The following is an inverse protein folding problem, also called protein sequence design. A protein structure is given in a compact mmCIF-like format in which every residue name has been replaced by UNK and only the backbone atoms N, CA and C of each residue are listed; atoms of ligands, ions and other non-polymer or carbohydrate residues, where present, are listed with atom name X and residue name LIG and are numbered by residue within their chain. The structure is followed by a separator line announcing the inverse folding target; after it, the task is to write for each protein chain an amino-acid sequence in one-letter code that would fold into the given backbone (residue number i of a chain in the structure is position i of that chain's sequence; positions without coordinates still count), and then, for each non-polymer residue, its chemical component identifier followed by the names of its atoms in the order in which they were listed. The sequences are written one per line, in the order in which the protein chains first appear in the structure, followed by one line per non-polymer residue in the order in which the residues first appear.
data_IF_247822167795
#
_entry.id   IF_247822167795
#
_cell.length_a   1.000
_cell.length_b   1.000
_cell.length_c   1.000
_cell.angle_alpha   90.00
_cell.angle_beta   90.00
_cell.angle_gamma   90.00
#
_symmetry.space_group_name_H-M   'P 1'
#
loop_
_entity.id
_entity.type
_entity.pdbx_description
1 polymer ?
#
# COMPACT_ATOMS: atom_id res chain seq x y z
N UNK A 1 -0.91 9.63 36.69
CA UNK A 1 -0.02 10.03 34.86
C UNK A 1 -0.35 8.35 34.06
N UNK A 2 -1.07 8.70 33.20
CA UNK A 2 -1.38 8.09 31.73
C UNK A 2 -0.47 7.74 31.61
N UNK A 3 0.03 6.91 31.55
CA UNK A 3 1.30 5.93 30.65
C UNK A 3 0.97 5.84 29.35
N UNK A 4 1.49 7.06 28.74
CA UNK A 4 1.62 7.11 27.36
C UNK A 4 2.01 6.04 26.54
N UNK A 5 0.89 5.00 25.81
CA UNK A 5 1.33 4.07 25.01
C UNK A 5 2.13 4.31 24.00
N UNK A 6 3.88 3.95 24.08
CA UNK A 6 4.42 4.56 23.05
C UNK A 6 4.07 3.38 21.85
N UNK A 7 4.16 3.70 20.53
CA UNK A 7 4.61 2.98 19.59
C UNK A 7 6.12 2.90 18.71
N UNK A 8 6.10 1.76 18.34
CA UNK A 8 7.13 1.80 17.34
C UNK A 8 7.18 2.19 16.02
N UNK A 9 7.63 3.23 15.13
CA UNK A 9 6.74 3.73 13.76
C UNK A 9 8.21 4.03 12.82
N UNK A 10 8.13 2.74 11.98
CA UNK A 10 9.01 2.83 10.49
C UNK A 10 8.50 3.79 9.86
N UNK A 11 9.25 4.95 9.23
CA UNK A 11 9.07 5.91 8.77
C UNK A 11 10.37 5.73 7.59
N UNK A 12 9.92 6.19 6.59
CA UNK A 12 10.46 6.21 5.09
C UNK A 12 9.81 7.36 4.28
N UNK A 13 10.68 8.07 3.92
CA UNK A 13 10.82 9.13 3.41
C UNK A 13 11.83 9.72 2.66
N UNK A 14 11.37 11.17 1.69
CA UNK A 14 12.67 11.53 0.83
C UNK A 14 13.18 13.21 1.45
N UNK A 15 14.40 13.52 1.66
CA UNK A 15 15.10 14.81 1.93
C UNK A 15 16.06 14.65 0.51
N UNK A 16 15.76 14.34 -0.44
CA UNK A 16 17.11 14.34 -1.47
C UNK A 16 17.32 12.94 -1.51
N UNK A 17 17.18 12.35 -0.97
CA UNK A 17 17.40 10.83 -0.17
C UNK A 17 16.90 10.17 0.18
N UNK A 18 16.30 8.86 -0.02
CA UNK A 18 15.50 7.81 0.68
C UNK A 18 15.37 7.67 1.98
N UNK A 19 14.91 7.68 3.05
CA UNK A 19 16.04 8.14 4.71
C UNK A 19 14.57 6.87 5.15
N UNK A 20 14.76 5.89 5.81
CA UNK A 20 14.66 5.01 6.88
C UNK A 20 14.74 5.36 8.28
N UNK A 21 13.72 5.00 9.01
CA UNK A 21 14.11 5.84 10.37
C UNK A 21 12.75 4.86 11.02
N UNK A 22 13.42 4.77 12.11
CA UNK A 22 12.12 3.99 13.22
C UNK A 22 12.36 4.97 14.44
N UNK A 23 10.99 5.52 15.05
CA UNK A 23 10.92 6.55 15.92
C UNK A 23 10.08 5.86 16.66
N UNK A 24 10.10 5.97 17.79
CA UNK A 24 9.26 5.93 19.65
C UNK A 24 8.25 7.49 19.29
N UNK A 25 7.07 6.95 19.29
CA UNK A 25 6.22 7.94 19.42
C UNK A 25 4.91 7.86 20.20
N UNK A 26 4.23 8.60 20.59
CA UNK A 26 2.87 8.66 21.66
C UNK A 26 1.59 8.04 20.33
N UNK A 27 0.75 7.35 20.40
CA UNK A 27 -0.30 6.82 19.71
C UNK A 27 -1.29 8.49 19.45
N UNK A 28 -1.24 9.10 18.36
CA UNK A 28 -2.31 10.11 18.27
C UNK A 28 -0.63 11.21 18.27
N UNK A 29 -0.05 11.29 17.70
CA UNK A 29 0.99 12.34 17.02
C UNK A 29 0.40 12.60 15.55
N UNK A 30 0.71 13.27 15.29
CA UNK A 30 -0.02 14.01 13.77
C UNK A 30 1.14 13.32 12.70
N UNK A 31 0.62 13.33 11.86
CA UNK A 31 1.44 12.85 11.02
C UNK A 31 2.61 13.61 10.38
N UNK A 32 2.15 15.02 10.18
CA UNK A 32 3.65 15.54 9.55
C UNK A 32 4.29 15.95 10.63
N UNK A 33 4.19 15.46 11.81
CA UNK A 33 5.47 15.35 13.06
C UNK A 33 6.05 14.55 12.53
N UNK A 34 6.12 13.01 12.25
CA UNK A 34 6.67 11.74 12.22
C UNK A 34 6.83 11.55 10.35
N UNK A 35 6.49 11.82 9.56
CA UNK A 35 7.05 12.17 8.14
C UNK A 35 6.57 13.40 7.28
N UNK A 36 7.93 13.43 6.63
CA UNK A 36 8.02 14.68 5.47
C UNK A 36 6.57 15.00 4.85
N UNK A 37 5.43 15.83 4.79
CA UNK A 37 4.62 15.61 3.82
C UNK A 37 4.91 17.18 3.06
N UNK A 38 5.96 17.31 2.39
CA UNK A 38 5.98 18.13 1.43
C UNK A 38 5.22 18.21 0.40
N UNK A 39 5.24 19.49 -0.67
CA UNK A 39 4.52 19.19 -2.09
C UNK A 39 4.87 18.25 -3.28
N UNK A 40 6.13 17.41 -3.16
CA UNK A 40 6.60 16.94 -3.87
C UNK A 40 6.47 14.88 -3.45
N UNK A 41 5.65 14.87 -2.25
CA UNK A 41 4.31 14.01 -1.95
C UNK A 41 3.18 13.61 -2.24
N UNK A 42 2.95 12.82 -3.18
CA UNK A 42 1.65 12.08 -3.69
C UNK A 42 0.65 11.59 -2.94
N UNK A 43 1.18 10.68 -1.97
CA UNK A 43 0.65 10.00 -1.52
C UNK A 43 1.42 9.21 0.07
N UNK A 44 0.48 8.78 1.20
CA UNK A 44 1.18 8.38 2.32
C UNK A 44 0.64 6.80 2.45
N UNK A 45 1.24 5.63 2.62
CA UNK A 45 1.18 4.53 3.30
C UNK A 45 0.95 4.94 4.92
N UNK A 46 0.10 4.42 5.16
CA UNK A 46 0.01 4.15 6.77
C UNK A 46 -0.23 2.45 7.30
N UNK A 47 0.26 1.69 8.08
CA UNK A 47 0.28 1.10 8.70
C UNK A 47 0.54 -0.66 8.06
N UNK A 48 1.40 -0.24 6.73
CA UNK A 48 2.49 -0.91 6.34
C UNK A 48 1.05 -1.81 5.05
N UNK A 49 1.81 -3.10 4.19
CA UNK A 49 0.75 -3.46 3.13
C UNK A 49 -0.61 -4.25 3.45
N UNK A 50 -1.23 -4.19 4.56
CA UNK A 50 -2.50 -4.46 4.86
C UNK A 50 -2.88 -3.22 5.35
N UNK A 51 -2.29 -2.16 5.12
CA UNK A 51 -3.12 -0.43 5.91
C UNK A 51 -3.37 -0.32 4.28
N UNK A 52 -3.56 1.45 4.43
CA UNK A 52 -4.10 1.69 2.80
C UNK A 52 -3.19 3.42 3.28
N UNK A 53 -3.48 3.87 1.62
CA UNK A 53 -2.86 4.40 0.81
C UNK A 53 -3.97 6.35 1.33
N UNK A 54 -3.55 7.34 1.85
CA UNK A 54 -3.88 8.93 2.47
C UNK A 54 -3.70 9.35 1.22
N UNK A 55 -4.43 10.54 0.64
CA UNK A 55 -3.78 11.64 0.19
C UNK A 55 -3.14 12.09 1.01
N UNK A 56 -2.01 13.36 0.33
CA UNK A 56 -1.15 14.20 1.32
C UNK A 56 -1.94 15.27 2.00
N UNK A 57 -3.69 15.37 1.31
CA UNK A 57 -4.71 16.78 1.98
C UNK A 57 -4.61 16.11 3.28
N UNK A 58 -5.39 14.33 3.27
CA UNK A 58 -5.82 13.35 4.43
C UNK A 58 -5.02 13.33 5.44
N UNK A 59 -3.38 13.42 5.05
CA UNK A 59 -2.35 12.54 5.74
C UNK A 59 -1.90 13.98 6.98
N UNK A 60 -2.07 15.31 5.86
CA UNK A 60 -1.53 16.65 7.05
C UNK A 60 -2.10 16.99 7.97
N UNK A 61 -3.46 16.12 8.00
CA UNK A 61 -4.76 16.70 8.84
C UNK A 61 -5.01 15.60 9.91
N UNK A 62 -4.32 14.42 9.75
CA UNK A 62 -4.39 13.16 10.44
C UNK A 62 -3.17 12.63 11.67
N UNK A 63 -3.46 12.37 12.91
CA UNK A 63 -2.53 11.26 13.63
C UNK A 63 -2.85 9.88 13.68
N UNK A 64 -1.64 9.48 14.20
CA UNK A 64 -1.12 8.32 14.50
C UNK A 64 -2.67 7.33 15.27
N UNK A 65 -3.54 7.23 14.69
CA UNK A 65 -4.41 6.92 15.50
C UNK A 65 -5.57 6.20 14.73
N UNK A 66 -6.12 5.15 15.19
CA UNK A 66 -6.69 3.53 14.43
C UNK A 66 -8.29 4.72 14.43
N UNK A 67 -8.67 6.13 15.45
CA UNK A 67 -9.81 6.71 15.63
C UNK A 67 -9.81 7.79 13.89
N UNK A 68 -8.38 8.67 13.67
CA UNK A 68 -8.21 9.10 12.34
C UNK A 68 -7.99 8.28 11.20
N UNK A 69 -7.70 6.90 11.40
CA UNK A 69 -6.90 6.64 10.29
C UNK A 69 -7.83 5.45 9.78
N UNK A 70 -9.37 4.91 10.31
CA UNK A 70 -10.30 3.99 10.02
C UNK A 70 -11.29 4.27 8.72
N UNK A 71 -11.53 5.57 9.11
CA UNK A 71 -12.72 6.71 8.29
C UNK A 71 -11.84 6.76 6.61
N UNK A 72 -10.82 6.82 6.80
CA UNK A 72 -9.87 7.06 5.74
C UNK A 72 -9.64 5.66 5.32
N UNK A 73 -9.95 4.44 5.38
CA UNK A 73 -9.52 3.35 4.69
C UNK A 73 -7.95 2.77 5.28
N UNK A 74 -7.44 3.46 6.14
CA UNK A 74 -6.48 3.35 7.11
C UNK A 74 -6.25 2.65 8.29
N UNK A 75 -4.88 2.48 8.89
CA UNK A 75 -4.79 1.70 10.11
C UNK A 75 -3.55 1.66 10.70
N UNK A 76 -3.35 1.68 11.88
CA UNK A 76 -1.70 2.28 12.33
C UNK A 76 -1.30 0.82 12.43
N UNK A 77 -2.04 -0.28 12.15
CA UNK A 77 -1.28 -1.56 11.65
C UNK A 77 0.26 -1.94 11.97
N UNK A 78 0.94 -1.97 11.24
CA UNK A 78 2.34 -2.68 11.50
C UNK A 78 3.10 -1.22 12.38
N UNK A 79 2.94 -0.09 12.45
CA UNK A 79 3.73 1.07 12.76
C UNK A 79 4.09 1.54 11.22
N UNK A 80 3.83 1.13 10.15
CA UNK A 80 4.63 1.94 9.14
C UNK A 80 3.89 2.91 8.18
N UNK A 81 4.91 4.04 7.92
CA UNK A 81 4.75 5.13 7.91
C UNK A 81 5.60 5.14 6.06
N UNK A 82 4.97 5.43 4.98
CA UNK A 82 5.42 5.96 3.88
C UNK A 82 5.32 6.80 2.98
N UNK A 83 5.91 7.97 2.60
CA UNK A 83 5.66 9.29 1.86
C UNK A 83 6.60 8.80 0.88
N UNK A 84 5.40 8.55 -0.34
CA UNK A 84 5.77 8.40 -1.86
C UNK A 84 5.92 9.62 -2.63
N UNK A 85 6.68 9.87 -3.35
CA UNK A 85 7.31 10.95 -3.87
C UNK A 85 6.42 10.96 -4.75
N UNK A 86 5.94 12.26 -5.76
CA UNK A 86 5.57 12.55 -7.24
C UNK A 86 6.09 11.59 -8.40
N UNK A 87 7.82 11.53 -8.36
CA UNK A 87 8.64 11.14 -9.42
C UNK A 87 8.18 8.87 -9.51
N UNK A 88 7.59 9.29 -8.24
CA UNK A 88 7.26 7.23 -8.65
C UNK A 88 6.29 6.79 -9.20
N UNK A 89 5.42 5.94 -9.20
CA UNK A 89 3.59 5.83 -10.30
C UNK A 89 3.52 4.88 -9.17
N UNK A 90 2.25 5.68 -7.82
CA UNK A 90 1.27 4.50 -7.17
C UNK A 90 0.85 3.79 -7.59
N UNK A 91 0.33 3.40 -8.54
CA UNK A 91 -0.12 2.42 -9.39
C UNK A 91 0.60 1.30 -9.41
N UNK A 92 1.87 1.50 -10.37
CA UNK A 92 3.28 0.69 -10.04
C UNK A 92 3.74 -0.12 -8.70
N UNK A 93 3.97 0.99 -7.80
CA UNK A 93 3.88 0.38 -6.49
C UNK A 93 3.09 -0.39 -5.65
N UNK A 94 2.16 -0.42 -5.83
CA UNK A 94 0.88 -0.81 -5.14
C UNK A 94 0.64 -2.27 -6.29
N UNK A 95 0.83 -1.90 -7.71
CA UNK A 95 0.65 -3.51 -8.23
C UNK A 95 1.69 -4.49 -7.81
N UNK A 96 3.22 -3.69 -7.27
CA UNK A 96 4.21 -4.59 -7.04
C UNK A 96 3.84 -5.50 -5.34
N UNK A 97 3.42 -4.47 -5.12
CA UNK A 97 2.93 -5.34 -3.49
C UNK A 97 1.88 -5.91 -3.29
N UNK A 98 1.11 -5.92 -4.30
CA UNK A 98 -0.03 -6.92 -4.74
C UNK A 98 0.50 -7.91 -5.28
N UNK A 99 1.16 -8.32 -5.90
CA UNK A 99 2.23 -9.13 -6.18
C UNK A 99 2.87 -10.08 -5.47
N UNK A 100 3.96 -9.29 -4.17
CA UNK A 100 4.57 -9.88 -3.07
C UNK A 100 3.07 -10.45 -2.21
N UNK A 101 2.05 -9.55 -2.20
CA UNK A 101 1.02 -10.39 -1.26
C UNK A 101 0.13 -12.36 -1.85
N UNK A 102 0.37 -11.55 -3.15
CA UNK A 102 -0.18 -12.82 -3.81
C UNK A 102 0.84 -13.74 -3.86
N UNK A 103 1.88 -13.72 -3.70
CA UNK A 103 3.06 -15.20 -3.33
C UNK A 103 3.39 -15.40 -2.04
N UNK A 104 3.20 -14.44 -1.47
CA UNK A 104 3.28 -14.60 0.23
C UNK A 104 1.82 -15.51 0.93
N UNK A 105 0.74 -15.58 -0.07
CA UNK A 105 0.02 -15.93 1.13
C UNK A 105 -0.56 -17.41 0.99
N UNK A 106 -0.56 -17.63 1.79
CA UNK A 106 -0.93 -20.00 2.44
C UNK A 106 -1.08 -20.46 1.51
N UNK A 107 -1.61 -19.93 0.64
CA UNK A 107 -2.48 -20.58 -0.42
C UNK A 107 -3.82 -21.78 -0.30
N UNK A 108 -4.28 -21.30 0.52
CA UNK A 108 -5.14 -22.58 1.52
C UNK A 108 -6.72 -22.39 1.11
N UNK A 109 -6.95 -21.44 0.58
CA UNK A 109 -8.47 -21.06 0.06
C UNK A 109 -8.18 -20.77 -1.03
N UNK A 110 -9.66 -20.62 -1.72
CA UNK A 110 -9.67 -19.88 -2.89
C UNK A 110 -9.24 -18.58 -2.97
N UNK A 111 -10.15 -17.33 -2.65
CA UNK A 111 -9.27 -16.20 -2.15
C UNK A 111 -7.61 -16.08 -2.86
N UNK A 112 -6.92 -17.23 -1.88
CA UNK A 112 -5.52 -16.60 -1.97
C UNK A 112 -4.99 -17.43 -3.40
N UNK A 113 -5.60 -18.79 -3.24
CA UNK A 113 -4.96 -19.25 -4.41
C UNK A 113 -5.87 -18.95 -6.00
N UNK A 114 -6.23 -18.48 -6.28
CA UNK A 114 -7.04 -17.59 -7.58
C UNK A 114 -7.20 -16.45 -7.16
N UNK A 115 -7.73 -15.69 -6.20
CA UNK A 115 -8.52 -14.79 -6.16
C UNK A 115 -7.46 -13.60 -6.40
N UNK A 116 -6.32 -13.30 -5.57
CA UNK A 116 -4.90 -12.80 -5.37
C UNK A 116 -4.37 -12.32 -6.35
N UNK A 117 -3.83 -13.60 -6.87
CA UNK A 117 -3.40 -13.67 -8.04
C UNK A 117 -3.84 -12.77 -9.19
N UNK A 118 -5.16 -13.22 -9.31
CA UNK A 118 -6.10 -12.67 -10.67
C UNK A 118 -6.19 -10.61 -10.57
N UNK A 119 -6.21 -10.58 -8.76
CA UNK A 119 -6.16 -9.21 -8.70
C UNK A 119 -4.95 -8.49 -8.95
N UNK A 120 -3.49 -9.20 -8.32
CA UNK A 120 -2.56 -8.90 -8.81
C UNK A 120 -2.32 -8.44 -10.31
N UNK A 121 -2.68 -9.55 -11.51
CA UNK A 121 -2.31 -9.61 -12.71
C UNK A 121 -3.43 -8.30 -13.38
N UNK A 122 -4.40 -8.26 -12.67
CA UNK A 122 -5.07 -7.18 -13.00
C UNK A 122 -4.77 -5.71 -12.90
N UNK A 123 -4.59 -5.83 -11.69
CA UNK A 123 -3.92 -4.35 -11.39
C UNK A 123 -2.06 -3.50 -11.97
N UNK A 124 -1.72 -4.63 -12.21
CA UNK A 124 -0.71 -4.72 -12.99
C UNK A 124 -0.81 -4.35 -14.47
N UNK A 125 -1.79 -4.76 -15.03
CA UNK A 125 -2.26 -4.17 -16.11
C UNK A 125 -2.72 -2.80 -16.05
N UNK A 126 -3.57 -2.39 -15.33
CA UNK A 126 -4.03 -1.21 -14.66
C UNK A 126 -2.94 0.07 -14.45
N UNK A 127 -2.04 -0.62 -13.94
CA UNK A 127 -0.57 0.38 -13.72
C UNK A 127 0.50 0.14 -15.04
N UNK A 128 0.35 -0.23 -16.14
CA UNK A 128 0.67 -0.19 -17.49
C UNK A 128 0.04 0.98 -18.27
N UNK A 129 0.83 2.19 -19.08
CA UNK A 129 0.47 2.69 -19.55
C UNK A 129 -0.47 2.20 -20.96
N UNK A 130 -2.04 2.91 -20.86
CA UNK A 130 -2.60 2.31 -22.07
C UNK A 130 -3.05 1.04 -21.20
N UNK A 131 -3.78 0.67 -20.16
CA UNK A 131 -4.10 -0.66 -20.22
C UNK A 131 -5.54 -1.15 -20.92
N UNK A 132 -5.52 -2.41 -21.26
CA UNK A 132 -6.67 -3.05 -22.13
C UNK A 132 -7.85 -2.23 -21.76
N UNK A 133 -8.71 -2.46 -22.39
CA UNK A 133 -10.52 -2.06 -21.76
C UNK A 133 -10.85 -3.17 -21.19
N UNK A 134 -11.28 -2.85 -20.14
CA UNK A 134 -11.98 -3.38 -18.98
C UNK A 134 -11.37 -4.41 -18.26
N UNK A 135 -9.90 -3.30 -17.89
CA UNK A 135 -8.82 -3.99 -16.68
C UNK A 135 -9.38 -3.77 -15.67
N UNK A 136 -9.86 -2.13 -15.73
CA UNK A 136 -9.98 -1.49 -14.11
C UNK A 136 -11.57 -2.27 -13.33
N UNK A 137 -12.60 -2.88 -14.56
CA UNK A 137 -13.83 -3.68 -14.11
C UNK A 137 -13.49 -4.65 -13.40
N UNK A 138 -12.33 -5.38 -14.63
CA UNK A 138 -11.87 -6.79 -13.79
C UNK A 138 -11.15 -7.21 -12.62
N UNK A 139 -10.39 -6.05 -12.37
CA UNK A 139 -9.79 -5.92 -11.08
C UNK A 139 -10.64 -5.65 -9.87
N UNK A 140 -11.97 -4.87 -9.90
CA UNK A 140 -13.15 -4.63 -9.30
C UNK A 140 -13.57 -5.61 -8.79
N UNK A 141 -13.69 -6.48 -9.74
CA UNK A 141 -14.98 -7.28 -9.68
C UNK A 141 -14.43 -8.62 -8.99
N UNK A 142 -13.13 -9.12 -9.25
CA UNK A 142 -11.56 -10.06 -8.57
C UNK A 142 -11.81 -9.22 -7.38
N UNK A 143 -11.94 -8.39 -6.59
CA UNK A 143 -11.58 -7.99 -5.30
C UNK A 143 -13.12 -7.74 -4.79
N UNK A 144 -14.20 -7.61 -5.29
CA UNK A 144 -15.50 -7.96 -4.86
C UNK A 144 -15.46 -9.46 -4.65
N UNK A 145 -15.08 -10.50 -5.55
CA UNK A 145 -15.09 -12.01 -5.47
C UNK A 145 -14.83 -12.46 -3.82
N UNK A 146 -13.02 -11.70 -4.05
CA UNK A 146 -12.61 -12.05 -3.07
C UNK A 146 -12.69 -11.55 -1.21
N UNK A 147 -13.63 -10.67 -1.39
CA UNK A 147 -13.88 -10.18 0.40
C UNK A 147 -15.18 -10.66 1.01
N UNK A 148 -14.26 -10.74 2.08
CA UNK A 148 -15.11 -11.76 3.18
C UNK A 148 -15.25 -13.13 3.26
N UNK A 149 -14.45 -13.92 1.86
CA UNK A 149 -14.45 -15.16 1.89
C UNK A 149 -13.12 -15.82 1.90
N UNK A 150 -11.85 -15.43 2.76
CA UNK A 150 -10.86 -15.97 3.21
C UNK A 150 -10.83 -16.80 4.12
N UNK A 151 -10.15 -17.50 4.47
CA UNK A 151 -10.17 -18.35 5.83
C UNK A 151 -9.30 -17.48 6.83
N UNK A 152 -8.89 -16.57 6.50
CA UNK A 152 -7.95 -15.32 7.31
C UNK A 152 -8.19 -13.86 6.58
N UNK A 153 -7.66 -12.92 7.71
CA UNK A 153 -7.99 -11.35 6.59
C UNK A 153 -6.70 -10.87 5.97
N UNK A 154 -5.87 -11.81 5.57
CA UNK A 154 -5.07 -11.27 4.52
C UNK A 154 -5.75 -11.33 2.82
N UNK A 155 -6.63 -12.27 2.92
CA UNK A 155 -6.96 -11.54 1.11
C UNK A 155 -7.88 -10.14 1.49
N UNK A 156 -8.53 -9.92 2.35
CA UNK A 156 -9.28 -8.68 2.66
C UNK A 156 -8.42 -7.52 3.24
N UNK A 157 -7.05 -7.46 3.66
CA UNK A 157 -5.98 -6.37 4.27
C UNK A 157 -5.93 -6.50 2.65
N UNK A 158 -5.11 -7.02 1.65
CA UNK A 158 -4.77 -7.12 0.62
C UNK A 158 -5.65 -5.99 -0.49
N UNK A 159 -6.94 -6.52 -0.37
CA UNK A 159 -8.11 -6.13 -1.19
C UNK A 159 -8.10 -4.32 -0.55
N UNK A 160 -8.55 -4.16 0.49
CA UNK A 160 -8.78 -2.82 1.53
C UNK A 160 -7.25 -2.08 1.19
N UNK A 161 -6.09 -2.58 0.97
CA UNK A 161 -5.16 -1.79 0.29
C UNK A 161 -4.90 -0.90 -0.80
N UNK A 162 -5.50 -2.41 -1.95
CA UNK A 162 -5.30 -1.87 -3.46
C UNK A 162 -7.17 -0.73 -3.47
N UNK A 163 -8.01 -1.31 -2.89
CA UNK A 163 -9.17 -0.34 -3.17
C UNK A 163 -8.62 1.07 -2.60
N UNK A 164 -7.76 1.21 -1.37
CA UNK A 164 -7.14 2.55 -1.05
C UNK A 164 -6.65 3.57 -2.02
N UNK A 165 -5.65 2.26 -2.90
CA UNK A 165 -4.63 2.88 -4.11
C UNK A 165 -5.55 3.46 -5.22
N UNK A 166 -6.67 2.66 -5.65
CA UNK A 166 -7.30 3.18 -6.96
C UNK A 166 -8.31 4.61 -6.69
N UNK A 167 -8.25 5.06 -4.74
CA UNK A 167 -9.29 6.04 -4.83
C UNK A 167 -7.85 7.74 -4.81
N UNK A 168 -6.76 6.77 -3.91
CA UNK A 168 -5.75 7.98 -3.64
C UNK A 168 -5.17 8.56 -5.13
N UNK A 169 -4.86 7.53 -5.82
CA UNK A 169 -4.22 7.85 -7.33
C UNK A 169 -4.95 7.35 -8.42
N UNK A 170 -6.48 7.98 -8.77
CA UNK A 170 -7.58 8.21 -9.52
C UNK A 170 -6.79 8.42 -10.93
N UNK A 171 -6.35 10.47 -10.17
CA UNK A 171 -5.55 10.91 -11.50
C UNK A 171 -4.47 9.78 -12.32
N UNK A 172 -3.77 9.10 -11.88
CA UNK A 172 -2.94 8.41 -12.52
C UNK A 172 -3.49 7.65 -13.20
N UNK A 173 -4.69 6.48 -12.46
CA UNK A 173 -5.27 5.90 -13.69
C UNK A 173 -5.72 6.44 -15.08
N UNK A 174 -6.27 7.69 -14.79
CA UNK A 174 -6.96 8.54 -15.91
C UNK A 174 -5.37 8.97 -16.72
N UNK A 175 -4.71 8.69 -16.23
CA UNK A 175 -3.20 9.65 -17.13
C UNK A 175 -3.14 7.85 -17.73
N UNK A 176 -3.18 6.77 -17.59
CA UNK A 176 -2.66 5.28 -17.69
C UNK A 176 -3.49 5.38 -18.77
N UNK A 177 -4.59 5.69 -18.45
CA UNK A 177 -5.52 5.06 -19.59
C UNK A 177 -5.28 5.87 -21.13
N UNK A 178 -4.78 7.38 -20.82
CA UNK A 178 -4.34 7.82 -22.15
C UNK A 178 -3.00 8.02 -22.42
N UNK A 179 -2.24 6.72 -21.95
CA UNK A 179 -0.87 6.41 -22.40
C UNK A 179 0.16 7.24 -21.72
N UNK A 180 -0.38 7.92 -20.55
CA UNK A 180 1.04 8.69 -20.14
C UNK A 180 1.13 7.61 -18.67
N UNK A 181 2.13 8.51 -17.87
CA UNK A 181 2.81 8.04 -16.85
C UNK A 181 3.66 9.30 -16.40
N UNK A 182 3.77 9.75 -15.04
CA UNK A 182 4.26 10.90 -14.58
C UNK A 182 4.83 10.68 -14.16
N UNK A 183 5.62 9.54 -13.24
CA UNK A 183 6.36 8.96 -13.36
C UNK A 183 8.01 9.23 -13.54
N UNK A 184 8.85 9.83 -12.98
CA UNK A 184 10.39 9.99 -13.41
C UNK A 184 10.98 9.10 -13.13
N UNK A 185 11.28 7.98 -12.32
CA UNK A 185 12.20 7.28 -11.66
C UNK A 185 10.68 5.79 -11.90
N UNK A 186 12.04 4.54 -12.19
CA UNK A 186 11.16 3.58 -12.27
C UNK A 186 11.42 2.39 -10.97
N UNK A 187 12.99 2.84 -10.46
CA UNK A 187 13.33 2.08 -9.53
C UNK A 187 12.16 2.01 -8.35
N UNK A 188 12.02 0.67 -7.10
CA UNK A 188 11.04 0.54 -6.31
C UNK A 188 11.45 1.34 -5.15
N UNK A 189 10.30 2.40 -5.02
CA UNK A 189 10.51 2.80 -3.39
C UNK A 189 9.85 2.31 -2.30
N UNK A 190 8.82 0.97 -2.55
CA UNK A 190 8.46 0.79 -1.62
C UNK A 190 9.39 -0.63 -1.36
N UNK A 191 9.60 -1.18 -0.14
CA UNK A 191 10.70 -2.26 0.13
C UNK A 191 10.24 -3.30 -0.47
N UNK A 192 10.58 -4.26 -0.82
CA UNK A 192 10.25 -5.22 -1.53
C UNK A 192 10.54 -6.22 -0.47
N UNK A 193 9.61 -7.93 -0.58
CA UNK A 193 10.02 -8.82 0.21
C UNK A 193 11.31 -9.37 -0.48
N UNK A 194 12.02 -9.97 0.14
CA UNK A 194 13.21 -11.13 -0.47
C UNK A 194 12.53 -11.71 -1.30
N UNK A 195 12.72 -12.28 -2.40
CA UNK A 195 12.00 -13.53 -2.35
C UNK A 195 12.66 -14.52 -1.74
N UNK A 196 12.27 -15.04 -0.58
CA UNK A 196 13.01 -16.15 0.43
C UNK A 196 12.76 -17.32 -0.70
N UNK A 197 13.49 -17.86 -1.15
CA UNK A 197 14.02 -19.25 -1.51
C UNK A 197 14.29 -20.17 -0.44
N UNK A 198 12.82 -20.60 0.36
CA UNK A 198 13.01 -21.56 1.49
C UNK A 198 13.20 -22.84 0.54
N UNK A 199 14.62 -23.23 0.81
CA UNK A 199 14.98 -24.46 0.82
C UNK A 199 13.94 -25.72 1.99
N UNK A 200 14.27 -26.62 1.18
CA UNK A 200 13.31 -27.28 1.85
C UNK A 200 14.07 -27.94 3.68
N UNK A 201 15.33 -27.41 3.16
CA UNK A 201 16.19 -27.72 4.85
C UNK A 201 16.30 -26.33 5.57
N UNK A 202 15.23 -25.55 5.37
CA UNK A 202 15.06 -24.45 6.30
C UNK A 202 14.00 -25.15 7.60
N UNK A 203 13.30 -26.17 7.45
CA UNK A 203 12.33 -26.51 8.61
C UNK A 203 12.77 -27.67 9.51
N UNK A 204 13.95 -28.01 9.67
CA UNK A 204 14.46 -29.13 10.25
C UNK A 204 15.40 -28.52 11.43
#
# INVERSE_FOLDING_TARGET
MIASTGLLCTVRDTDGRVRVRVVETPIGTQLDRLVKLDDDVQGVLAGGYHGGWLTLAAARRMSLSNADLRPAGATVGAGVLVALPVSHCGLAETAQVARSLAMESAGQCGPCLNGLPAIATALSAVAEPRPAEGELASLRRWAGLVTGRGACHHPDGTVRFIASALRVFAAEIAEHSAGRCAATRHERFLPQFPAASLTECDWR
#
